data_IF_378300367118
#
_entry.id   IF_378300367118
#
_cell.length_a   1.000
_cell.length_b   1.000
_cell.length_c   1.000
_cell.angle_alpha   90.00
_cell.angle_beta   90.00
_cell.angle_gamma   90.00
#
_symmetry.space_group_name_H-M   'P 1'
#
loop_
_entity.id
_entity.type
_entity.pdbx_description
1 polymer ?
#
# COMPACT_ATOMS: atom_id res chain seq x y z
N UNK A 1 -23.30 19.23 -5.51
CA UNK A 1 -22.06 19.21 -5.22
C UNK A 1 -22.01 17.78 -4.49
N UNK A 2 -20.89 16.29 -4.94
CA UNK A 2 -21.21 15.72 -4.83
C UNK A 2 -19.77 15.55 -3.66
N UNK A 3 -19.86 14.79 -2.48
CA UNK A 3 -19.06 15.05 -1.40
C UNK A 3 -18.19 13.52 -1.36
N UNK A 4 -17.12 13.93 -0.91
CA UNK A 4 -16.08 12.65 -0.87
C UNK A 4 -16.24 11.56 0.10
N UNK A 5 -17.09 12.16 1.15
CA UNK A 5 -17.42 11.21 1.69
C UNK A 5 -18.56 10.12 1.29
N UNK A 6 -18.97 10.30 -0.02
CA UNK A 6 -19.80 8.80 -0.73
C UNK A 6 -18.62 7.79 -0.95
N UNK A 7 -17.29 8.17 -1.09
CA UNK A 7 -15.98 7.25 -1.88
C UNK A 7 -15.98 6.65 -0.18
N UNK A 8 -16.18 7.06 0.60
CA UNK A 8 -15.88 5.55 2.16
C UNK A 8 -16.94 4.58 2.44
N UNK A 9 -17.91 5.33 1.99
CA UNK A 9 -19.52 4.48 2.55
C UNK A 9 -19.06 3.10 1.75
N UNK A 10 -18.72 3.15 0.68
CA UNK A 10 -18.73 1.91 -0.31
C UNK A 10 -17.38 1.09 0.13
N UNK A 11 -16.59 1.29 1.00
CA UNK A 11 -15.34 0.78 0.87
C UNK A 11 -14.96 -0.08 2.27
N UNK A 12 -15.91 -0.16 3.40
CA UNK A 12 -16.27 -0.57 4.53
C UNK A 12 -17.26 -1.68 4.71
N UNK A 13 -17.18 -2.82 4.08
CA UNK A 13 -17.36 -4.48 3.90
C UNK A 13 -16.84 -4.95 4.71
N UNK A 14 -17.00 -5.54 5.97
CA UNK A 14 -16.35 -6.23 7.08
C UNK A 14 -16.36 -7.72 7.13
N UNK A 15 -16.20 -8.15 5.91
CA UNK A 15 -16.02 -9.55 6.02
C UNK A 15 -15.31 -10.48 5.23
N UNK A 16 -13.76 -9.51 5.30
CA UNK A 16 -12.69 -10.54 4.48
C UNK A 16 -11.40 -9.66 4.62
N UNK A 17 -11.29 -9.75 6.30
CA UNK A 17 -9.50 -10.26 6.46
C UNK A 17 -8.71 -11.48 6.57
N UNK A 18 -8.90 -11.92 5.17
CA UNK A 18 -7.91 -12.40 4.82
C UNK A 18 -7.20 -12.67 3.45
N UNK A 19 -5.66 -11.89 3.71
CA UNK A 19 -4.93 -12.73 2.22
C UNK A 19 -5.54 -12.57 0.62
N UNK A 20 -5.81 -11.60 0.33
CA UNK A 20 -6.09 -11.45 -0.93
C UNK A 20 -4.67 -10.95 -1.91
N UNK A 21 -4.22 -12.39 -2.54
CA UNK A 21 -2.88 -12.24 -2.64
C UNK A 21 -2.45 -11.36 -3.83
N UNK A 22 -3.56 -11.10 -4.84
CA UNK A 22 -3.55 -10.82 -6.10
C UNK A 22 -3.98 -9.46 -6.47
N UNK A 23 -3.29 -8.74 -5.73
CA UNK A 23 -3.19 -6.91 -6.25
C UNK A 23 -3.34 -6.68 -8.07
N UNK A 24 -3.78 -6.37 -8.87
CA UNK A 24 -3.89 -6.02 -10.20
C UNK A 24 -3.16 -5.78 -10.72
N UNK A 25 -2.45 -5.39 -11.82
CA UNK A 25 -1.11 -4.75 -12.49
C UNK A 25 -1.68 -3.43 -12.63
N UNK A 26 -2.40 -2.88 -12.89
CA UNK A 26 -2.89 -1.63 -12.53
C UNK A 26 -3.02 -1.22 -10.92
N UNK A 27 -3.48 -1.71 -10.28
CA UNK A 27 -3.62 -1.68 -9.03
C UNK A 27 -1.60 -0.60 -8.44
N UNK A 28 -0.83 -2.39 -8.73
CA UNK A 28 0.21 -1.88 -7.97
C UNK A 28 1.35 -0.85 -9.18
N UNK A 29 0.68 -0.23 -10.32
CA UNK A 29 1.16 0.64 -11.10
C UNK A 29 0.70 2.20 -10.43
N UNK A 30 -0.66 2.29 -9.91
CA UNK A 30 -1.19 3.47 -9.57
C UNK A 30 -0.54 3.67 -8.46
N UNK A 31 -0.28 2.88 -7.27
CA UNK A 31 0.33 2.40 -6.16
C UNK A 31 1.62 3.39 -6.65
N UNK A 32 3.16 2.73 -7.23
CA UNK A 32 4.66 3.29 -7.43
C UNK A 32 3.93 4.62 -8.19
N UNK A 33 3.43 4.99 -9.03
CA UNK A 33 3.09 6.46 -9.59
C UNK A 33 2.97 7.40 -7.91
N UNK A 34 2.02 7.43 -7.37
CA UNK A 34 1.33 8.06 -5.98
C UNK A 34 2.98 8.22 -5.43
N UNK A 35 3.45 6.84 -4.95
CA UNK A 35 4.53 6.84 -3.88
C UNK A 35 5.76 7.84 -4.59
N UNK A 36 5.87 7.96 -6.25
CA UNK A 36 6.91 8.70 -6.59
C UNK A 36 6.41 9.92 -6.79
N UNK A 37 4.71 9.94 -6.82
CA UNK A 37 4.65 11.80 -6.90
C UNK A 37 5.10 12.65 -5.00
N UNK A 38 5.58 11.86 -4.21
CA UNK A 38 5.73 12.05 -2.60
C UNK A 38 7.56 12.54 -2.95
N UNK A 39 7.51 14.01 -2.06
CA UNK A 39 8.55 14.53 -2.03
C UNK A 39 9.99 13.34 -1.13
N UNK A 40 10.91 13.72 -1.30
CA UNK A 40 12.48 12.33 -0.68
C UNK A 40 12.09 12.46 0.69
N UNK A 41 11.65 13.57 1.07
CA UNK A 41 11.48 13.85 2.63
C UNK A 41 10.13 12.54 3.36
N UNK A 42 9.06 12.80 2.77
CA UNK A 42 7.94 12.17 3.02
C UNK A 42 8.21 10.47 2.58
N UNK A 43 8.86 10.68 1.40
CA UNK A 43 9.73 8.93 1.54
C UNK A 43 10.51 8.50 2.27
N UNK A 44 11.74 9.04 2.92
CA UNK A 44 12.74 8.80 3.90
C UNK A 44 11.33 9.05 5.28
N UNK A 45 10.57 9.65 5.67
CA UNK A 45 9.99 9.67 7.04
C UNK A 45 9.24 8.28 6.96
N UNK A 46 8.75 7.65 5.97
CA UNK A 46 8.30 6.33 5.80
C UNK A 46 9.29 4.94 5.69
N UNK A 47 10.58 5.75 5.72
CA UNK A 47 11.75 4.83 5.49
C UNK A 47 11.88 4.15 4.10
N UNK A 48 11.32 4.59 3.51
CA UNK A 48 11.29 4.23 2.24
C UNK A 48 12.38 5.25 0.60
N UNK A 49 13.31 4.65 0.32
CA UNK A 49 13.63 5.49 -1.05
C UNK A 49 12.95 5.01 -2.23
N UNK A 50 13.13 6.33 -2.97
CA UNK A 50 12.64 5.81 -4.51
C UNK A 50 13.02 5.01 -5.03
N UNK A 51 14.27 4.90 -5.29
CA UNK A 51 14.50 3.19 -5.99
C UNK A 51 14.21 1.88 -5.48
N UNK A 52 13.62 2.02 -4.16
CA UNK A 52 12.88 0.75 -3.66
C UNK A 52 11.52 0.60 -3.78
N UNK A 53 10.49 2.06 -4.01
CA UNK A 53 9.57 2.04 -4.38
C UNK A 53 8.51 0.49 -5.24
N UNK A 54 9.21 0.37 -6.28
CA UNK A 54 8.96 -0.98 -7.09
C UNK A 54 9.06 -2.08 -6.73
N UNK A 55 10.44 -2.26 -5.58
CA UNK A 55 10.23 -3.84 -4.75
C UNK A 55 9.42 -3.69 -3.94
N UNK A 56 9.59 -2.53 -3.00
CA UNK A 56 8.79 -2.50 -1.78
C UNK A 56 7.10 -2.62 -1.81
N UNK A 57 6.33 -2.28 -3.52
CA UNK A 57 5.14 -2.19 -3.98
C UNK A 57 4.97 -3.76 -4.05
N UNK A 58 6.07 -4.72 -4.85
CA UNK A 58 5.80 -5.52 -5.53
C UNK A 58 5.34 -6.91 -4.42
N UNK A 59 6.86 -7.09 -3.58
CA UNK A 59 7.12 -7.69 -2.60
C UNK A 59 7.11 -7.50 -1.26
N UNK A 60 6.33 -6.79 -0.87
CA UNK A 60 6.52 -6.27 0.74
C UNK A 60 8.15 -5.57 1.50
N UNK A 61 8.27 -4.91 2.28
CA UNK A 61 9.23 -4.17 2.91
C UNK A 61 10.12 -5.58 3.48
N UNK A 62 11.49 -6.08 2.70
CA UNK A 62 12.03 -6.92 3.61
C UNK A 62 12.42 -6.86 5.28
N UNK A 63 12.25 -7.75 6.03
CA UNK A 63 12.45 -7.43 7.24
C UNK A 63 11.49 -7.12 8.18
N UNK A 64 10.63 -6.57 7.43
CA UNK A 64 8.91 -6.29 8.38
C UNK A 64 7.71 -7.40 8.14
N UNK A 65 7.45 -7.84 7.23
CA UNK A 65 6.92 -8.93 6.77
C UNK A 65 7.16 -10.68 7.28
N UNK A 66 8.06 -10.78 8.28
CA UNK A 66 8.81 -11.81 9.20
C UNK A 66 8.03 -11.56 10.39
N UNK A 67 7.78 -10.33 10.58
CA UNK A 67 7.09 -9.76 12.17
C UNK A 67 6.03 -10.53 12.60
N UNK A 68 4.95 -10.15 11.31
CA UNK A 68 3.34 -10.33 11.76
C UNK A 68 3.32 -11.87 11.56
N UNK A 69 4.26 -12.88 10.98
CA UNK A 69 3.88 -14.41 11.07
C UNK A 69 4.26 -14.97 12.12
N UNK A 70 4.34 -14.15 13.24
CA UNK A 70 4.69 -15.10 14.85
C UNK A 70 3.74 -14.19 16.22
N UNK A 71 2.99 -14.31 16.06
CA UNK A 71 1.79 -13.97 16.99
C UNK A 71 0.48 -14.83 16.96
N UNK A 72 0.94 -15.72 17.67
CA UNK A 72 -0.18 -17.13 18.42
C UNK A 72 -1.28 -17.66 17.42
#
# INVERSE_FOLDING_TARGET
MKNIFQFFSNLIHPETAANDSDHSSSEIRQAILELRSLSDRDLNDMGLSRSEIEYAVRHGRKGIDDVQRHVA
#
